data_IF_118606871921
#
_entry.id   IF_118606871921
#
_cell.length_a   1.000
_cell.length_b   1.000
_cell.length_c   1.000
_cell.angle_alpha   90.00
_cell.angle_beta   90.00
_cell.angle_gamma   90.00
#
_symmetry.space_group_name_H-M   'P 1'
#
loop_
_entity.id
_entity.type
_entity.pdbx_description
1 polymer ?
#
# COMPACT_ATOMS: atom_id res chain seq x y z
N UNK A 1 20.22 -25.78 63.74
CA UNK A 1 19.20 -25.74 61.99
C UNK A 1 20.09 -24.99 61.11
N UNK A 2 20.43 -25.51 60.03
CA UNK A 2 21.80 -25.33 59.89
C UNK A 2 22.03 -24.44 58.64
N UNK A 3 23.43 -23.49 58.41
CA UNK A 3 23.53 -22.63 57.50
C UNK A 3 23.63 -23.11 56.31
N UNK A 4 23.73 -24.23 56.53
CA UNK A 4 23.85 -25.49 55.05
C UNK A 4 21.76 -25.49 54.04
N UNK A 5 20.78 -25.43 54.85
CA UNK A 5 19.42 -25.04 54.33
C UNK A 5 19.16 -23.74 53.86
N UNK A 6 19.78 -22.59 54.49
CA UNK A 6 20.14 -21.42 54.22
C UNK A 6 20.99 -21.42 52.81
N UNK A 7 21.89 -21.67 52.09
CA UNK A 7 22.48 -21.55 51.10
C UNK A 7 21.67 -22.70 50.18
N UNK A 8 20.84 -23.50 50.20
CA UNK A 8 20.18 -24.42 49.35
C UNK A 8 18.80 -23.07 48.53
N UNK A 9 18.40 -22.50 49.70
CA UNK A 9 16.98 -21.59 48.98
C UNK A 9 17.56 -20.65 48.29
N UNK A 10 18.91 -19.99 48.44
CA UNK A 10 19.40 -19.05 47.96
C UNK A 10 19.68 -19.30 46.48
N UNK A 11 20.11 -20.74 46.43
CA UNK A 11 20.28 -20.94 44.95
C UNK A 11 19.04 -21.63 43.85
N UNK A 12 17.76 -21.73 44.44
CA UNK A 12 16.62 -21.81 43.75
C UNK A 12 15.98 -20.48 42.89
N UNK A 13 16.11 -19.26 43.26
CA UNK A 13 16.01 -18.02 42.75
C UNK A 13 16.39 -17.28 41.86
N UNK A 14 17.65 -17.73 41.53
CA UNK A 14 18.67 -17.35 39.56
C UNK A 14 18.15 -18.24 38.79
N UNK A 15 16.75 -18.56 38.53
CA UNK A 15 16.34 -19.38 37.03
C UNK A 15 15.26 -18.85 36.47
N UNK A 16 14.26 -17.57 37.09
CA UNK A 16 13.44 -16.70 36.09
C UNK A 16 14.56 -15.72 35.38
N UNK A 17 15.36 -15.75 35.25
CA UNK A 17 15.66 -14.77 33.52
C UNK A 17 14.64 -15.21 32.58
N UNK A 18 13.37 -14.92 32.35
CA UNK A 18 12.26 -15.28 31.46
C UNK A 18 12.79 -13.99 30.20
N UNK A 19 13.32 -14.85 29.02
CA UNK A 19 13.64 -13.79 28.33
C UNK A 19 12.06 -13.01 27.84
N UNK A 20 11.78 -12.25 28.30
CA UNK A 20 11.12 -10.83 27.84
C UNK A 20 11.18 -10.18 26.46
N UNK A 21 10.27 -11.45 25.40
CA UNK A 21 10.77 -11.41 23.97
C UNK A 21 10.02 -9.34 23.80
N UNK A 22 10.82 -8.58 23.85
CA UNK A 22 10.29 -7.01 23.17
C UNK A 22 9.86 -7.30 22.09
N UNK A 23 8.48 -7.53 22.10
CA UNK A 23 7.68 -7.46 20.50
C UNK A 23 7.48 -6.27 20.52
N UNK A 24 8.61 -5.80 19.86
CA UNK A 24 8.51 -4.31 19.41
C UNK A 24 7.03 -4.22 18.24
N UNK A 25 5.79 -3.32 18.59
CA UNK A 25 4.80 -3.30 17.60
C UNK A 25 5.58 -2.76 16.01
N UNK A 26 5.02 -3.43 15.32
CA UNK A 26 5.52 -3.18 13.97
C UNK A 26 4.44 -1.55 13.89
N UNK A 27 5.24 -1.05 13.29
CA UNK A 27 4.72 0.19 13.06
C UNK A 27 3.65 0.22 11.71
N UNK A 28 2.85 0.00 11.55
CA UNK A 28 1.83 -0.34 10.46
C UNK A 28 1.32 0.73 9.83
N UNK A 29 1.69 1.57 8.95
CA UNK A 29 0.52 2.23 8.12
C UNK A 29 -0.23 1.45 7.20
N UNK A 30 -1.71 2.08 7.55
CA UNK A 30 -3.06 1.83 6.53
C UNK A 30 -3.46 3.24 5.97
N UNK A 31 -3.74 2.65 4.94
CA UNK A 31 -5.35 3.68 4.16
C UNK A 31 -6.27 3.12 3.58
N UNK A 32 -7.19 3.60 3.88
CA UNK A 32 -8.09 2.79 3.57
C UNK A 32 -9.33 3.99 2.68
N UNK A 33 -10.33 3.32 1.98
CA UNK A 33 -11.04 4.60 1.07
C UNK A 33 -12.16 3.45 -0.08
N UNK A 34 -12.40 4.45 -1.16
CA UNK A 34 -12.99 3.64 -2.46
C UNK A 34 -11.93 4.54 -3.69
N UNK A 35 -12.13 3.36 -4.42
CA UNK A 35 -11.43 3.82 -5.25
C UNK A 35 -12.29 3.60 -7.14
N UNK A 36 -12.19 4.53 -7.90
CA UNK A 36 -12.20 3.79 -9.56
C UNK A 36 -11.30 4.20 -10.55
N UNK A 37 -11.18 3.28 -11.28
CA UNK A 37 -10.14 3.01 -12.36
C UNK A 37 -10.79 3.20 -13.40
N UNK A 38 -10.29 3.33 -14.49
CA UNK A 38 -10.86 3.79 -16.02
C UNK A 38 -9.50 3.05 -16.66
N UNK A 39 -9.42 1.99 -17.21
CA UNK A 39 -8.53 2.02 -17.72
C UNK A 39 -8.91 1.95 -19.52
N UNK A 40 -7.98 2.93 -20.36
CA UNK A 40 -8.71 2.73 -22.02
C UNK A 40 -7.62 2.55 -23.04
N UNK A 41 -7.89 1.82 -24.15
CA UNK A 41 -6.80 1.80 -25.46
C UNK A 41 -7.77 2.36 -26.27
N UNK A 42 -7.07 2.29 -27.46
CA UNK A 42 -7.82 2.58 -28.68
C UNK A 42 -9.37 1.92 -28.94
N UNK A 43 -9.38 0.25 -28.57
CA UNK A 43 -10.25 -0.36 -28.90
C UNK A 43 -10.83 -1.21 -27.56
N UNK A 44 -10.58 -0.97 -26.37
CA UNK A 44 -11.07 -1.18 -25.23
C UNK A 44 -11.02 -0.27 -24.01
N UNK A 45 -12.60 -0.14 -23.61
CA UNK A 45 -12.89 0.44 -22.44
C UNK A 45 -13.02 -0.29 -21.10
N UNK A 46 -12.35 -0.33 -19.94
CA UNK A 46 -12.44 -0.77 -18.64
C UNK A 46 -12.67 0.22 -17.66
N UNK A 47 -13.92 -0.17 -17.05
CA UNK A 47 -13.88 0.48 -15.59
C UNK A 47 -14.39 -0.29 -14.43
N UNK A 48 -13.65 -0.35 -13.60
CA UNK A 48 -13.51 -0.88 -11.82
C UNK A 48 -14.00 0.28 -10.41
N UNK A 49 -14.59 -0.19 -9.71
CA UNK A 49 -14.61 0.95 -8.55
C UNK A 49 -15.09 -0.25 -7.46
N UNK A 50 -15.04 0.31 -6.20
CA UNK A 50 -15.02 -0.65 -5.13
C UNK A 50 -14.23 0.67 -3.73
N UNK A 51 -13.59 -0.57 -2.69
CA UNK A 51 -13.10 -0.06 -1.56
C UNK A 51 -11.64 -0.17 -1.79
N UNK A 52 -10.63 0.28 -1.39
CA UNK A 52 -9.44 -0.29 -0.94
C UNK A 52 -8.58 -0.09 0.36
N UNK A 53 -7.81 -0.69 0.48
CA UNK A 53 -7.25 -0.93 1.84
C UNK A 53 -5.72 -1.16 1.89
N UNK A 54 -4.75 -0.51 1.93
CA UNK A 54 -3.11 -0.34 1.44
C UNK A 54 -2.68 -0.45 2.81
N UNK A 55 -2.00 -1.19 3.21
CA UNK A 55 -1.22 -1.62 4.45
C UNK A 55 0.42 -1.35 3.59
N UNK A 56 1.00 -0.91 4.88
CA UNK A 56 2.53 -0.78 4.67
C UNK A 56 3.34 -0.87 6.36
N UNK A 57 4.08 -1.89 6.11
CA UNK A 57 4.83 -2.21 7.40
C UNK A 57 6.38 -2.27 7.42
N UNK A 58 6.95 -1.98 8.49
CA UNK A 58 8.32 -1.24 8.41
C UNK A 58 9.93 -2.68 7.76
N UNK A 59 8.55 -3.80 7.91
CA UNK A 59 9.25 -4.96 7.34
C UNK A 59 8.78 -4.78 5.80
N UNK A 60 9.79 -3.99 4.78
CA UNK A 60 9.22 -3.68 3.70
C UNK A 60 8.00 -4.42 2.51
N UNK A 61 7.13 -4.50 3.58
CA UNK A 61 6.02 -5.12 2.76
C UNK A 61 4.89 -4.48 2.63
N UNK A 62 4.05 -4.14 1.52
CA UNK A 62 3.45 -3.67 0.83
C UNK A 62 1.71 -4.61 0.66
N UNK A 63 0.60 -4.11 0.88
CA UNK A 63 -0.42 -5.17 0.82
C UNK A 63 -1.52 -4.08 0.46
N UNK A 64 -2.11 -4.72 -0.99
CA UNK A 64 -3.13 -3.66 -1.24
C UNK A 64 -4.66 -4.29 -1.87
N UNK A 65 -5.69 -4.54 -0.32
CA UNK A 65 -6.94 -5.03 -0.78
C UNK A 65 -7.61 -4.09 -1.86
N UNK A 66 -8.19 -4.94 -2.84
CA UNK A 66 -9.24 -4.76 -3.74
C UNK A 66 -10.65 -5.49 -3.12
N UNK A 67 -11.73 -4.57 -2.82
CA UNK A 67 -12.86 -4.94 -2.54
C UNK A 67 -13.98 -4.21 -3.49
N UNK A 68 -14.88 -5.28 -3.76
CA UNK A 68 -16.36 -4.65 -4.46
C UNK A 68 -16.92 -3.60 -3.24
N UNK A 69 -17.89 -3.01 -4.19
CA UNK A 69 -18.51 -2.30 -3.11
C UNK A 69 -19.63 -3.06 -1.96
N UNK A 70 -20.01 -4.17 -2.28
CA UNK A 70 -20.55 -5.00 -0.99
C UNK A 70 -19.66 -6.06 -0.01
N UNK A 71 -18.05 -5.41 -0.40
CA UNK A 71 -17.38 -5.85 0.66
C UNK A 71 -16.57 -7.33 0.52
N UNK A 72 -16.79 -7.96 -0.48
CA UNK A 72 -16.16 -9.11 -1.44
C UNK A 72 -14.98 -8.83 -1.63
N UNK A 73 -13.71 -9.55 -1.32
CA UNK A 73 -12.48 -9.30 -1.95
C UNK A 73 -12.52 -9.48 -3.39
N UNK A 74 -11.69 -8.78 -4.01
CA UNK A 74 -11.84 -9.08 -5.69
C UNK A 74 -10.13 -9.27 -5.99
N UNK A 75 -9.36 -8.45 -5.23
CA UNK A 75 -7.88 -9.49 -5.04
C UNK A 75 -7.13 -8.61 -3.71
N UNK A 76 -6.13 -9.07 -3.67
CA UNK A 76 -4.96 -9.04 -2.96
C UNK A 76 -3.77 -8.84 -3.57
N UNK A 77 -3.10 -8.26 -3.20
CA UNK A 77 -1.46 -7.80 -4.04
C UNK A 77 -0.62 -8.05 -2.79
N UNK A 78 0.12 -8.66 -2.63
CA UNK A 78 0.94 -8.55 -1.41
C UNK A 78 2.52 -8.34 -2.74
N UNK A 79 3.53 -7.27 -1.99
CA UNK A 79 4.38 -6.53 -2.50
C UNK A 79 5.28 -6.53 -1.66
N UNK A 80 6.96 -7.66 -1.44
CA UNK A 80 8.13 -7.47 -0.51
C UNK A 80 9.35 -6.71 -1.48
N UNK A 81 10.24 -7.00 -0.81
CA UNK A 81 11.27 -6.18 -1.29
C UNK A 81 12.15 -7.38 -2.56
N UNK A 82 11.25 -8.91 -2.32
CA UNK A 82 12.07 -9.42 -3.41
C UNK A 82 10.96 -10.11 -4.36
N UNK A 83 9.66 -10.04 -4.26
CA UNK A 83 9.13 -10.67 -5.13
C UNK A 83 7.56 -10.17 -4.71
N UNK A 84 6.20 -10.68 -5.95
CA UNK A 84 5.20 -9.82 -5.53
C UNK A 84 3.98 -11.35 -4.90
N UNK A 85 3.25 -11.36 -4.66
CA UNK A 85 1.95 -12.20 -4.82
C UNK A 85 0.67 -11.55 -5.06
N UNK A 86 -0.31 -12.53 -6.31
CA UNK A 86 -1.75 -11.87 -6.25
C UNK A 86 -2.97 -13.15 -6.05
N UNK A 87 -3.55 -12.67 -5.67
CA UNK A 87 -4.53 -13.65 -5.27
C UNK A 87 -5.91 -12.57 -5.77
N UNK A 88 -6.40 -13.25 -6.94
CA UNK A 88 -7.84 -13.13 -7.14
C UNK A 88 -9.09 -14.01 -6.95
N UNK A 89 -10.04 -13.30 -6.50
CA UNK A 89 -10.87 -14.51 -7.06
C UNK A 89 -11.26 -14.96 -8.08
N UNK A 90 -11.88 -16.71 -7.84
CA UNK A 90 -12.00 -17.14 -8.84
C UNK A 90 -10.39 -17.58 -9.97
N UNK A 91 -9.22 -17.65 -9.21
CA UNK A 91 -8.01 -17.72 -10.46
C UNK A 91 -6.92 -18.58 -8.79
N UNK A 92 -6.19 -19.18 -9.46
CA UNK A 92 -5.22 -19.69 -8.73
C UNK A 92 -4.01 -18.23 -8.30
N UNK A 93 -3.57 -18.22 -7.21
CA UNK A 93 -2.18 -17.30 -6.53
C UNK A 93 -1.13 -17.30 -7.37
N UNK A 94 -0.94 -16.45 -7.89
CA UNK A 94 0.21 -16.17 -9.07
C UNK A 94 1.75 -15.55 -8.25
N UNK A 95 2.66 -15.33 -8.67
CA UNK A 95 3.87 -14.92 -8.41
C UNK A 95 4.41 -14.21 -9.22
N UNK A 96 5.45 -13.24 -8.90
CA UNK A 96 6.70 -12.77 -10.34
C UNK A 96 7.58 -11.74 -9.44
N UNK A 97 8.37 -11.47 -9.49
CA UNK A 97 9.26 -10.60 -9.19
C UNK A 97 8.63 -8.91 -8.53
N UNK A 98 7.77 -8.62 -9.37
CA UNK A 98 6.78 -7.41 -8.63
C UNK A 98 5.56 -7.62 -8.83
N UNK A 99 5.02 -6.56 -8.37
CA UNK A 99 3.07 -6.34 -8.14
C UNK A 99 2.45 -5.62 -9.74
N UNK A 100 3.54 -5.09 -10.28
CA UNK A 100 3.54 -4.45 -11.54
C UNK A 100 3.22 -5.61 -12.76
N UNK A 101 3.77 -6.59 -12.72
CA UNK A 101 4.10 -7.58 -13.66
C UNK A 101 2.68 -8.59 -13.56
N UNK A 102 2.62 -8.96 -12.20
CA UNK A 102 1.34 -9.81 -11.99
C UNK A 102 -0.25 -8.98 -12.28
N UNK A 103 0.04 -7.75 -11.89
CA UNK A 103 -1.61 -6.50 -12.31
C UNK A 103 -1.41 -6.50 -14.33
N UNK A 104 -0.27 -6.14 -14.73
CA UNK A 104 -0.60 -6.90 -15.63
C UNK A 104 -0.92 -7.58 -16.65
N UNK A 105 -0.94 -9.14 -15.98
CA UNK A 105 -1.06 -9.99 -17.07
C UNK A 105 -2.38 -10.53 -16.22
N UNK A 106 -2.64 -9.77 -14.96
CA UNK A 106 -3.91 -10.36 -14.79
C UNK A 106 -5.15 -9.38 -15.07
N UNK A 107 -5.25 -8.11 -15.41
CA UNK A 107 -6.25 -7.08 -15.37
C UNK A 107 -5.49 -6.43 -16.66
N UNK A 108 -4.39 -6.73 -17.36
CA UNK A 108 -4.05 -5.55 -18.48
C UNK A 108 -3.76 -4.56 -18.45
N UNK A 109 -3.70 -4.05 -16.83
CA UNK A 109 -3.01 -2.83 -16.49
C UNK A 109 -2.54 -2.94 -15.02
N UNK A 110 -1.50 -1.98 -14.60
CA UNK A 110 -0.75 -1.97 -13.53
C UNK A 110 -0.84 -0.55 -12.74
N UNK A 111 -0.91 -0.54 -11.32
CA UNK A 111 -0.24 0.53 -10.51
C UNK A 111 0.48 0.19 -10.19
N UNK A 112 1.37 1.13 -9.58
CA UNK A 112 2.84 1.23 -9.05
C UNK A 112 2.58 1.50 -7.35
N UNK A 113 2.12 -0.07 -6.72
CA UNK A 113 1.72 0.00 -5.24
C UNK A 113 3.23 0.34 -4.46
N UNK A 114 4.46 0.20 -4.96
CA UNK A 114 4.96 0.94 -4.24
C UNK A 114 5.31 2.55 -4.36
N UNK A 115 4.82 3.11 -4.84
CA UNK A 115 4.69 4.51 -5.31
C UNK A 115 3.31 5.18 -4.39
N UNK A 116 2.45 3.76 -4.64
CA UNK A 116 1.03 4.82 -3.90
C UNK A 116 1.15 4.47 -2.63
N UNK A 117 2.02 4.06 -1.67
CA UNK A 117 2.09 4.45 0.07
C UNK A 117 2.98 5.75 0.24
N UNK A 118 3.57 6.40 -0.75
CA UNK A 118 4.08 7.94 -0.88
C UNK A 118 3.10 8.55 -1.12
N UNK A 119 2.56 8.29 -2.49
CA UNK A 119 1.67 9.60 -3.12
C UNK A 119 0.56 9.71 -2.63
N UNK A 120 -0.23 8.97 -1.38
CA UNK A 120 -1.02 8.95 -0.99
C UNK A 120 -1.48 10.07 0.20
N UNK A 121 -0.06 10.27 1.13
CA UNK A 121 0.10 11.57 1.78
C UNK A 121 0.55 12.31 1.26
N UNK A 122 0.92 12.45 -0.49
CA UNK A 122 1.23 14.01 -1.05
C UNK A 122 2.71 13.68 -0.79
N UNK A 123 3.30 13.06 -1.00
CA UNK A 123 5.00 12.51 -0.57
C UNK A 123 5.39 12.53 -2.15
N UNK A 124 6.44 11.90 -2.48
CA UNK A 124 7.51 11.65 -3.90
C UNK A 124 8.27 10.50 -3.02
N UNK A 125 8.01 9.54 -4.12
CA UNK A 125 8.99 8.34 -3.52
C UNK A 125 10.56 8.38 -3.55
N UNK A 126 10.71 8.37 -2.76
CA UNK A 126 12.41 8.24 -2.07
C UNK A 126 13.27 7.77 -3.59
N UNK A 127 14.05 8.50 -3.75
CA UNK A 127 15.16 7.91 -4.70
C UNK A 127 14.71 7.95 -6.24
N UNK A 128 13.79 8.74 -6.56
CA UNK A 128 13.19 8.91 -7.33
C UNK A 128 12.42 10.03 -8.21
N UNK A 129 13.60 10.66 -9.37
CA UNK A 129 13.41 11.99 -9.83
C UNK A 129 11.18 12.30 -9.95
N UNK A 130 11.54 13.39 -9.64
CA UNK A 130 9.82 14.07 -9.62
C UNK A 130 9.89 15.54 -9.71
N UNK A 131 8.75 16.02 -10.27
CA UNK A 131 8.23 17.01 -10.51
C UNK A 131 7.19 17.62 -9.41
N UNK A 132 6.98 18.53 -9.10
CA UNK A 132 6.28 19.45 -7.88
C UNK A 132 5.74 20.57 -8.70
N UNK A 133 4.19 20.61 -8.88
CA UNK A 133 3.82 22.01 -9.49
C UNK A 133 2.82 21.97 -8.13
N UNK A 134 2.88 23.63 -8.04
CA UNK A 134 1.94 24.04 -7.46
C UNK A 134 0.61 24.14 -8.64
N UNK A 135 -0.14 23.81 -8.22
CA UNK A 135 -1.49 24.17 -8.70
C UNK A 135 -2.47 25.51 -7.61
N UNK A 136 -3.82 26.09 -8.27
CA UNK A 136 -4.05 26.83 -7.35
C UNK A 136 -4.34 26.44 -6.13
N UNK A 137 -3.88 27.06 -5.23
CA UNK A 137 -3.88 26.60 -3.49
C UNK A 137 -5.21 25.88 -3.15
N UNK A 138 -5.20 25.04 -2.23
CA UNK A 138 -4.28 24.45 -1.61
C UNK A 138 -3.74 23.20 -2.29
N UNK A 139 -3.78 23.14 -3.37
CA UNK A 139 -3.81 21.82 -4.78
C UNK A 139 -1.98 22.33 -4.83
N UNK A 140 -1.86 20.37 -5.35
CA UNK A 140 0.03 20.15 -6.23
C UNK A 140 -0.67 19.11 -6.90
N UNK A 141 0.07 19.00 -7.58
CA UNK A 141 0.93 18.01 -8.84
C UNK A 141 1.66 17.39 -8.50
N UNK A 142 1.98 16.45 -8.50
CA UNK A 142 3.75 15.56 -8.31
C UNK A 142 3.47 14.48 -10.02
N UNK A 143 4.67 14.60 -10.30
CA UNK A 143 5.00 14.17 -11.87
C UNK A 143 6.01 13.18 -11.49
N UNK A 144 5.83 11.99 -11.55
CA UNK A 144 7.02 10.51 -10.94
C UNK A 144 6.38 9.83 -11.71
N UNK A 145 7.43 8.84 -12.00
CA UNK A 145 7.31 7.68 -12.75
C UNK A 145 6.47 7.39 -14.04
N UNK A 146 6.17 8.68 -15.04
CA UNK A 146 4.98 8.13 -15.59
C UNK A 146 3.74 9.09 -15.27
N UNK A 147 3.57 8.99 -13.95
CA UNK A 147 2.57 9.23 -13.19
C UNK A 147 2.41 10.55 -13.31
N UNK A 148 1.14 11.39 -13.06
CA UNK A 148 0.53 12.40 -12.82
C UNK A 148 -0.28 12.69 -12.03
N UNK A 149 0.07 12.63 -10.70
CA UNK A 149 -0.77 12.68 -9.22
C UNK A 149 -1.38 14.25 -9.27
N UNK A 150 -2.34 14.61 -8.65
CA UNK A 150 -3.12 15.78 -8.66
C UNK A 150 -4.24 15.38 -7.20
N UNK A 151 -4.07 16.02 -6.27
CA UNK A 151 -4.48 16.31 -5.23
C UNK A 151 -5.87 16.91 -4.85
N UNK A 152 -6.98 16.54 -5.51
CA UNK A 152 -8.09 17.18 -5.47
C UNK A 152 -9.17 18.06 -4.19
N UNK A 153 -8.60 17.40 -2.97
CA UNK A 153 -9.46 17.81 -2.12
C UNK A 153 -8.09 17.29 -1.04
N UNK A 154 -8.43 17.74 -0.02
CA UNK A 154 -7.49 17.70 1.87
C UNK A 154 -8.32 17.51 2.67
N UNK A 155 -8.36 17.24 3.21
CA UNK A 155 -8.75 16.80 4.95
C UNK A 155 -8.80 18.19 5.72
N UNK A 156 -9.26 18.05 7.06
CA UNK A 156 -9.12 19.13 8.08
C UNK A 156 -7.38 19.13 8.83
N UNK A 157 -6.57 18.24 8.58
CA UNK A 157 -5.59 18.06 8.41
C UNK A 157 -4.41 18.41 7.61
N UNK A 158 -4.81 18.84 6.37
CA UNK A 158 -3.82 19.15 5.27
C UNK A 158 -3.58 17.88 4.75
N UNK A 159 -3.74 16.81 4.94
CA UNK A 159 -3.66 15.49 3.99
C UNK A 159 -4.50 15.09 2.94
N UNK A 160 -4.06 14.72 1.45
CA UNK A 160 -4.69 14.57 1.10
C UNK A 160 -6.13 13.31 0.74
N UNK A 161 -7.36 13.88 0.55
CA UNK A 161 -8.73 13.60 0.57
C UNK A 161 -9.23 12.28 -0.31
N UNK A 162 -8.78 13.27 -1.56
CA UNK A 162 -9.22 13.12 -2.68
C UNK A 162 -7.89 13.06 -3.81
N UNK A 163 -7.78 11.98 -4.50
CA UNK A 163 -6.14 11.93 -5.43
C UNK A 163 -6.78 11.38 -6.36
N UNK A 164 -6.31 12.19 -7.83
CA UNK A 164 -5.97 11.49 -8.89
C UNK A 164 -4.86 11.12 -9.54
N UNK A 165 -4.80 10.27 -10.08
CA UNK A 165 -3.39 9.42 -10.56
C UNK A 165 -3.97 9.57 -12.23
N UNK A 166 -2.79 10.04 -12.80
CA UNK A 166 -3.48 9.92 -14.31
C UNK A 166 -2.10 9.38 -15.24
N UNK A 167 -1.99 8.29 -15.87
CA UNK A 167 -1.23 7.67 -16.76
C UNK A 167 -1.60 7.94 -18.43
N UNK A 168 -0.91 8.18 -18.96
CA UNK A 168 -1.19 8.55 -20.73
C UNK A 168 -1.22 7.20 -21.50
N UNK A 169 -1.22 6.19 -22.53
CA UNK A 169 -1.30 5.45 -23.18
C UNK A 169 -0.19 5.38 -24.07
N UNK A 170 0.64 4.09 -24.01
CA UNK A 170 1.90 3.67 -24.61
C UNK A 170 1.29 2.79 -25.48
N UNK A 171 2.30 2.32 -25.86
CA UNK A 171 2.66 0.96 -27.05
C UNK A 171 2.28 -0.29 -26.49
N UNK A 172 2.33 -0.52 -24.89
CA UNK A 172 2.71 -1.90 -24.14
C UNK A 172 1.28 -1.97 -23.49
N UNK A 173 0.76 -0.38 -22.84
CA UNK A 173 -0.30 -0.02 -22.08
C UNK A 173 -1.01 1.01 -21.99
N UNK A 174 -2.50 0.75 -21.61
CA UNK A 174 -3.76 1.63 -21.76
C UNK A 174 -3.33 2.70 -20.91
N UNK A 175 -4.09 3.82 -21.18
CA UNK A 175 -4.40 5.47 -20.87
C UNK A 175 -4.94 4.69 -19.16
N UNK A 176 -4.43 5.20 -18.19
CA UNK A 176 -5.37 5.18 -16.66
C UNK A 176 -5.88 6.52 -15.94
N UNK A 177 -7.06 6.13 -15.57
CA UNK A 177 -7.50 7.50 -14.63
C UNK A 177 -7.76 6.42 -13.64
N UNK A 178 -7.07 6.68 -12.37
CA UNK A 178 -7.59 6.11 -11.19
C UNK A 178 -7.86 7.80 -10.15
N UNK A 179 -9.13 7.60 -9.71
CA UNK A 179 -9.80 7.85 -8.42
C UNK A 179 -9.70 7.26 -6.94
N UNK A 180 -9.18 7.85 -5.93
CA UNK A 180 -9.03 7.72 -4.54
C UNK A 180 -9.37 8.67 -3.47
N UNK A 181 -10.23 8.10 -2.89
CA UNK A 181 -10.97 8.80 -1.77
C UNK A 181 -11.05 7.81 -0.82
N UNK A 182 -9.83 8.65 0.09
CA UNK A 182 -9.61 7.96 1.16
C UNK A 182 -10.68 8.90 2.45
N UNK A 183 -10.71 7.84 3.07
CA UNK A 183 -11.91 7.87 4.07
C UNK A 183 -10.96 7.54 5.78
N UNK A 184 -10.00 6.95 5.75
CA UNK A 184 -9.18 6.43 6.80
C UNK A 184 -7.85 6.08 6.54
N UNK A 185 -6.81 6.87 7.70
CA UNK A 185 -5.60 6.46 7.98
C UNK A 185 -5.57 6.28 9.77
N UNK A 186 -4.48 5.30 9.35
CA UNK A 186 -3.50 4.98 10.97
C UNK A 186 -2.09 4.90 10.54
N UNK A 187 -1.18 5.49 11.59
CA UNK A 187 -0.26 5.05 10.91
C UNK A 187 0.56 5.16 12.71
#
# INVERSE_FOLDING_TARGET
MTLRNFLMALLLCSSLSGCVSLWAPSLEQSWQGRFSIVAQSHSNRQAHSGRFYLTHSDTPTTILDLKSSLGNTIARVTQTSQSASLEAVGSQPLQAKNAQELMMQTFGFSVPIDGLQYWIDGKTVPNKTAQTKPLKPPYQEIIQNGWIIRYENLDSEGLPRRIKLLRTETLESPSLSIVLLITERKS
#
